data_IF_142342891259
#
_entry.id   IF_142342891259
#
_cell.length_a   1.000
_cell.length_b   1.000
_cell.length_c   1.000
_cell.angle_alpha   90.00
_cell.angle_beta   90.00
_cell.angle_gamma   90.00
#
_symmetry.space_group_name_H-M   'P 1'
#
loop_
_entity.id
_entity.type
_entity.pdbx_description
1 polymer ?
#
# COMPACT_ATOMS: atom_id res chain seq x y z
N UNK A 1 7.97 -8.38 -22.18
CA UNK A 1 6.92 -8.12 -22.20
C UNK A 1 5.90 -7.12 -21.67
N UNK A 2 5.07 -6.61 -22.45
CA UNK A 2 4.18 -5.30 -21.40
C UNK A 2 2.78 -6.28 -20.96
N UNK A 3 2.46 -6.13 -19.72
CA UNK A 3 1.12 -6.02 -18.88
C UNK A 3 0.38 -5.29 -19.07
N UNK A 4 -0.76 -5.71 -19.81
CA UNK A 4 -2.39 -4.96 -19.79
C UNK A 4 -3.35 -5.11 -18.45
N UNK A 5 -2.33 -5.88 -17.60
CA UNK A 5 -3.67 -5.94 -16.73
C UNK A 5 -3.17 -6.02 -15.30
N UNK A 6 -3.68 -5.62 -13.95
CA UNK A 6 -3.15 -5.45 -12.94
C UNK A 6 -2.63 -6.80 -12.58
N UNK A 7 -2.64 -7.69 -12.85
CA UNK A 7 -1.83 -9.16 -12.28
C UNK A 7 -1.10 -9.67 -13.63
N UNK A 8 -0.02 -10.08 -13.60
CA UNK A 8 0.68 -11.19 -14.35
C UNK A 8 -0.36 -12.41 -13.81
N UNK A 9 -0.19 -12.95 -15.09
CA UNK A 9 -0.23 -13.81 -15.47
C UNK A 9 -0.05 -15.64 -14.11
N UNK A 10 -0.91 -16.32 -14.14
CA UNK A 10 -0.51 -16.98 -13.02
C UNK A 10 0.74 -18.05 -13.25
N UNK A 11 0.74 -19.03 -14.45
CA UNK A 11 1.78 -19.89 -15.17
C UNK A 11 3.25 -19.28 -15.59
N UNK A 12 3.23 -17.60 -14.92
CA UNK A 12 4.80 -17.16 -15.74
C UNK A 12 5.25 -17.53 -14.37
N UNK A 13 6.80 -17.86 -14.52
CA UNK A 13 7.77 -18.63 -13.57
C UNK A 13 8.80 -17.36 -13.43
N UNK A 14 8.48 -16.48 -12.33
CA UNK A 14 9.13 -15.31 -12.07
C UNK A 14 10.76 -15.77 -11.93
N UNK A 15 12.01 -15.02 -12.58
CA UNK A 15 13.13 -14.47 -12.40
C UNK A 15 13.43 -13.63 -11.36
N UNK A 16 13.86 -13.78 -10.05
CA UNK A 16 13.51 -12.92 -9.22
C UNK A 16 15.55 -12.44 -8.92
N UNK A 17 15.80 -11.55 -9.12
CA UNK A 17 16.75 -10.93 -8.70
C UNK A 17 17.58 -11.10 -7.51
N UNK A 18 18.46 -11.81 -7.61
CA UNK A 18 19.37 -12.02 -6.41
C UNK A 18 19.76 -10.73 -6.31
N UNK A 19 18.86 -10.02 -4.73
CA UNK A 19 19.08 -9.26 -4.23
C UNK A 19 18.55 -9.58 -2.60
N UNK A 20 19.36 -9.22 -1.99
CA UNK A 20 18.79 -9.47 0.19
C UNK A 20 17.91 -9.01 0.10
N UNK A 21 17.22 -7.51 -0.59
CA UNK A 21 16.02 -7.31 -0.26
C UNK A 21 14.38 -8.07 -0.86
N UNK A 22 15.24 -8.80 -2.03
CA UNK A 22 13.96 -9.40 -2.57
C UNK A 22 13.80 -10.93 -1.96
N UNK A 23 14.83 -11.16 -1.37
CA UNK A 23 14.85 -12.42 -0.61
C UNK A 23 13.83 -12.73 1.09
N UNK A 24 14.19 -11.16 1.51
CA UNK A 24 13.80 -10.70 3.01
C UNK A 24 12.06 -10.50 2.26
N UNK A 25 11.49 -10.20 0.97
CA UNK A 25 10.20 -9.61 0.58
C UNK A 25 9.28 -11.02 0.58
N UNK A 26 10.51 -11.94 0.10
CA UNK A 26 9.37 -13.23 -0.38
C UNK A 26 9.63 -13.77 1.15
N UNK A 27 10.29 -13.91 1.64
CA UNK A 27 10.34 -14.66 2.96
C UNK A 27 8.95 -14.08 3.74
N UNK A 28 8.91 -12.50 3.90
CA UNK A 28 7.95 -11.88 4.44
C UNK A 28 6.42 -12.12 4.40
N UNK A 29 6.23 -12.76 2.87
CA UNK A 29 5.26 -13.18 2.18
C UNK A 29 4.88 -14.85 2.34
N UNK A 30 5.90 -15.18 2.22
CA UNK A 30 5.62 -17.06 1.92
C UNK A 30 5.13 -17.07 0.44
N UNK A 31 5.03 -16.68 0.66
CA UNK A 31 4.85 -16.55 -1.57
C UNK A 31 5.07 -15.69 -2.59
N UNK A 32 5.17 -15.67 -3.70
CA UNK A 32 5.02 -14.95 -5.16
C UNK A 32 3.99 -14.01 -5.34
N UNK A 33 2.54 -14.15 -4.89
CA UNK A 33 1.60 -13.70 -5.54
C UNK A 33 1.70 -12.18 -5.03
N UNK A 34 2.69 -11.17 -4.13
CA UNK A 34 3.03 -9.98 -4.37
C UNK A 34 4.22 -9.23 -5.49
N UNK A 35 4.22 -10.74 -5.71
CA UNK A 35 5.26 -10.18 -6.85
C UNK A 35 4.46 -10.56 -9.11
N UNK A 36 3.38 -10.37 -8.46
CA UNK A 36 2.51 -10.78 -9.45
C UNK A 36 1.58 -9.35 -10.07
N UNK A 37 1.48 -8.51 -9.33
CA UNK A 37 1.03 -7.37 -8.98
C UNK A 37 1.49 -6.03 -9.83
N UNK A 38 0.53 -5.72 -10.80
CA UNK A 38 0.96 -4.63 -11.98
C UNK A 38 0.35 -3.81 -11.40
N UNK A 39 0.75 -2.58 -11.70
CA UNK A 39 -0.07 -1.34 -10.91
C UNK A 39 0.08 0.28 -11.64
N UNK A 40 -0.79 0.63 -11.80
CA UNK A 40 -0.59 2.50 -12.52
C UNK A 40 -0.48 3.16 -10.83
N UNK A 41 0.78 3.69 -10.77
CA UNK A 41 0.80 4.64 -9.60
C UNK A 41 0.74 5.64 -9.99
N UNK A 42 -0.14 7.56 -9.52
CA UNK A 42 -0.29 8.46 -10.05
C UNK A 42 0.40 8.91 -8.44
N UNK A 43 1.22 10.09 -8.43
CA UNK A 43 1.59 10.71 -7.37
C UNK A 43 1.33 12.35 -7.94
N UNK A 44 0.85 13.07 -7.14
CA UNK A 44 0.39 14.34 -7.02
C UNK A 44 0.92 15.48 -5.92
N UNK A 45 1.52 16.39 -5.97
CA UNK A 45 1.91 17.45 -5.12
C UNK A 45 1.19 18.05 -4.46
N UNK A 46 1.56 18.58 -3.25
CA UNK A 46 0.54 18.93 -2.02
C UNK A 46 0.94 20.12 -1.88
N UNK A 47 0.07 20.84 -1.33
CA UNK A 47 0.57 22.61 -0.10
C UNK A 47 -0.12 21.42 1.11
N UNK A 48 1.49 21.97 1.71
CA UNK A 48 1.02 21.57 3.88
C UNK A 48 -0.71 21.65 3.89
N UNK A 49 -0.86 23.03 3.87
CA UNK A 49 -2.47 23.60 4.13
C UNK A 49 -3.64 22.45 3.69
N UNK A 50 -3.34 21.77 2.79
CA UNK A 50 -4.23 20.89 1.69
C UNK A 50 -4.32 19.33 2.12
N UNK A 51 -3.57 19.20 2.28
CA UNK A 51 -2.72 17.70 2.72
C UNK A 51 -3.63 17.16 3.60
N UNK A 52 -4.11 16.90 4.86
CA UNK A 52 -5.33 16.36 5.49
C UNK A 52 -6.59 16.62 4.29
N UNK A 53 -7.06 17.44 4.07
CA UNK A 53 -8.11 17.46 3.10
C UNK A 53 -8.26 16.54 1.82
N UNK A 54 -6.71 16.25 0.93
CA UNK A 54 -6.45 15.59 -0.06
C UNK A 54 -6.42 14.07 0.60
N UNK A 55 -6.03 14.06 1.46
CA UNK A 55 -5.58 12.74 2.34
C UNK A 55 -7.06 12.02 2.55
N UNK A 56 -8.10 12.95 3.47
CA UNK A 56 -9.30 12.57 3.46
C UNK A 56 -10.19 12.09 2.23
N UNK A 57 -10.26 13.50 1.39
CA UNK A 57 -11.05 13.03 -0.12
C UNK A 57 -10.82 11.87 -0.54
N UNK A 58 -9.30 11.57 -0.97
CA UNK A 58 -9.01 10.68 -1.48
C UNK A 58 -9.41 8.97 -1.37
N UNK A 59 -9.12 8.72 0.23
CA UNK A 59 -9.45 7.88 1.02
C UNK A 59 -10.93 7.77 0.39
N UNK A 60 -12.12 8.54 0.81
CA UNK A 60 -13.30 8.31 1.05
C UNK A 60 -13.53 8.12 -1.11
N UNK A 61 -12.97 8.24 -1.64
CA UNK A 61 -13.22 7.84 -3.35
C UNK A 61 -12.44 6.82 -3.67
N UNK A 62 -11.12 6.48 -2.85
CA UNK A 62 -11.07 5.59 -3.01
C UNK A 62 -11.61 4.11 -3.74
N UNK A 63 -12.73 3.82 -3.60
CA UNK A 63 -13.78 2.86 -4.27
C UNK A 63 -13.89 3.14 -5.50
N UNK A 64 -13.79 4.69 -5.90
CA UNK A 64 -14.34 4.82 -7.62
C UNK A 64 -12.79 4.13 -8.69
N UNK A 65 -11.80 4.51 -7.59
CA UNK A 65 -10.33 4.21 -8.23
C UNK A 65 -10.36 2.33 -8.78
N UNK A 66 -11.16 1.92 -7.36
CA UNK A 66 -10.99 0.27 -8.02
C UNK A 66 -12.30 -0.18 -8.81
N UNK A 67 -13.65 0.67 -8.59
CA UNK A 67 -14.72 0.47 -10.05
C UNK A 67 -13.92 0.68 -11.44
N UNK A 68 -13.40 2.33 -11.70
CA UNK A 68 -13.01 2.20 -12.67
C UNK A 68 -12.03 2.01 -13.36
N UNK A 69 -10.79 1.17 -12.83
CA UNK A 69 -9.81 0.95 -12.88
C UNK A 69 -9.26 -0.35 -12.61
N UNK A 70 -10.20 -1.16 -12.29
CA UNK A 70 -10.05 -2.41 -11.91
C UNK A 70 -10.04 -3.66 -13.30
N UNK A 71 -8.74 -4.14 -13.41
CA UNK A 71 -8.56 -5.04 -14.42
C UNK A 71 -7.87 -5.93 -14.06
N UNK A 72 -8.12 -6.88 -13.10
CA UNK A 72 -7.48 -8.01 -12.71
C UNK A 72 -8.34 -9.46 -12.56
N UNK A 73 -9.52 -9.58 -13.33
CA UNK A 73 -10.48 -10.14 -13.30
C UNK A 73 -9.52 -11.81 -12.99
N UNK A 74 -10.28 -12.31 -11.49
CA UNK A 74 -10.02 -13.91 -11.34
C UNK A 74 -11.11 -14.64 -10.66
N UNK A 75 -11.44 -15.67 -11.00
CA UNK A 75 -12.36 -16.56 -10.39
C UNK A 75 -11.78 -16.97 -9.18
N UNK A 76 -12.72 -17.01 -7.58
CA UNK A 76 -11.86 -17.53 -6.72
C UNK A 76 -13.44 -18.65 -5.94
N UNK A 77 -12.99 -19.59 -5.91
CA UNK A 77 -14.10 -20.77 -5.89
C UNK A 77 -15.31 -20.97 -6.16
N UNK A 78 -14.92 -21.32 -7.93
CA UNK A 78 -15.78 -22.23 -9.05
C UNK A 78 -16.92 -20.68 -8.80
N UNK A 79 -17.79 -19.88 -8.08
CA UNK A 79 -18.80 -19.34 -8.40
C UNK A 79 -18.72 -17.72 -8.03
N UNK A 80 -17.04 -16.94 -8.11
CA UNK A 80 -17.15 -15.28 -7.33
C UNK A 80 -15.92 -15.25 -8.25
N UNK A 81 -16.43 -14.10 -9.15
CA UNK A 81 -15.42 -13.44 -10.11
C UNK A 81 -15.05 -12.23 -8.96
N UNK A 82 -13.56 -11.93 -8.71
CA UNK A 82 -13.48 -10.66 -8.62
C UNK A 82 -12.70 -9.95 -9.37
N UNK A 83 -12.75 -8.66 -9.46
CA UNK A 83 -12.62 -7.74 -10.49
C UNK A 83 -10.99 -7.26 -10.21
N UNK A 84 -10.87 -6.74 -9.02
CA UNK A 84 -9.87 -6.83 -8.70
C UNK A 84 -8.97 -7.39 -7.58
N UNK A 85 -8.95 -8.39 -8.60
CA UNK A 85 -8.22 -9.65 -7.95
C UNK A 85 -6.20 -8.97 -6.74
N UNK A 86 -6.11 -7.83 -7.62
CA UNK A 86 -4.64 -7.45 -6.95
C UNK A 86 -5.05 -6.84 -5.60
N UNK A 87 -5.86 -6.17 -5.17
CA UNK A 87 -6.22 -5.89 -3.93
C UNK A 87 -6.75 -7.10 -3.18
N UNK A 88 -7.55 -8.16 -3.27
CA UNK A 88 -7.43 -9.12 -2.79
C UNK A 88 -6.24 -9.86 -2.68
N UNK A 89 -5.00 -9.97 -3.16
CA UNK A 89 -3.46 -10.46 -3.04
C UNK A 89 -3.10 -8.90 -1.62
N UNK A 90 -3.76 -8.12 -1.63
CA UNK A 90 -3.05 -7.41 -0.73
C UNK A 90 -3.82 -7.35 0.43
N UNK A 91 -5.02 -7.43 0.69
CA UNK A 91 -5.94 -8.07 1.46
C UNK A 91 -5.47 -9.34 2.78
N UNK A 92 -5.35 -9.95 1.77
CA UNK A 92 -4.85 -11.51 2.35
C UNK A 92 -3.16 -11.70 2.33
N UNK A 93 -2.32 -10.72 2.12
CA UNK A 93 -0.97 -10.75 2.07
C UNK A 93 -0.31 -10.66 3.66
N UNK A 94 0.54 -10.82 4.06
CA UNK A 94 1.65 -10.35 5.20
C UNK A 94 0.69 -8.66 5.58
N UNK A 95 0.94 -8.18 4.72
CA UNK A 95 0.66 -6.77 4.92
C UNK A 95 -1.08 -6.46 5.71
N UNK A 96 -2.14 -7.41 4.99
CA UNK A 96 -3.22 -7.37 5.24
C UNK A 96 -3.42 -7.70 6.36
N UNK A 97 -2.60 -8.60 7.47
CA UNK A 97 -3.04 -9.01 8.52
C UNK A 97 -3.33 -7.35 9.41
N UNK A 98 -2.31 -6.24 9.43
CA UNK A 98 -3.32 -5.29 9.93
C UNK A 98 -3.53 -4.14 8.75
N UNK A 99 -4.91 -3.91 9.13
CA UNK A 99 -6.17 -3.00 8.21
C UNK A 99 -5.09 -1.86 8.14
N UNK A 100 -4.24 -1.29 8.81
CA UNK A 100 -3.72 0.00 8.83
C UNK A 100 -2.85 0.02 7.63
N UNK A 101 -1.80 -1.29 7.25
CA UNK A 101 -1.06 -1.12 6.87
C UNK A 101 -1.54 -1.12 4.91
N UNK A 102 -3.51 -0.91 4.72
CA UNK A 102 -3.48 -1.40 3.08
C UNK A 102 -4.97 -0.49 3.26
N UNK A 103 -5.67 -0.52 3.94
CA UNK A 103 -6.81 0.77 3.99
C UNK A 103 -6.90 1.55 4.80
N UNK A 104 -7.00 2.86 4.80
CA UNK A 104 -7.40 3.86 5.89
C UNK A 104 -8.73 3.70 6.11
N UNK A 105 -9.98 4.03 7.63
CA UNK A 105 -11.03 3.37 7.31
C UNK A 105 -11.26 4.42 8.16
N UNK A 106 -10.93 5.52 8.01
CA UNK A 106 -10.50 6.70 8.90
C UNK A 106 -10.58 8.23 8.59
N UNK A 107 -11.19 9.22 8.70
CA UNK A 107 -10.79 10.57 8.46
C UNK A 107 -9.76 10.81 9.37
N UNK A 108 -8.93 11.68 9.14
CA UNK A 108 -7.98 12.84 9.93
C UNK A 108 -8.58 14.33 10.68
N UNK A 109 -8.39 14.40 11.27
CA UNK A 109 -8.72 15.86 12.03
C UNK A 109 -7.87 16.51 11.48
N UNK A 110 -6.60 16.32 12.08
CA UNK A 110 -5.09 17.35 11.51
C UNK A 110 -3.82 16.12 11.12
N UNK A 111 -2.65 16.88 11.20
CA UNK A 111 -1.00 16.25 10.61
C UNK A 111 -1.00 15.23 12.33
N UNK A 112 -1.36 15.79 13.25
CA UNK A 112 -0.94 14.67 15.01
C UNK A 112 -1.77 13.72 14.78
N UNK A 113 -3.07 13.34 14.58
CA UNK A 113 -3.73 12.08 14.21
C UNK A 113 -2.99 11.32 13.09
N UNK A 114 -3.26 12.06 12.17
CA UNK A 114 -2.43 11.20 11.01
C UNK A 114 -1.14 10.82 11.19
N UNK A 115 -0.29 11.66 11.87
CA UNK A 115 1.30 10.81 12.52
C UNK A 115 1.14 9.92 13.55
N UNK A 116 0.17 9.80 14.59
CA UNK A 116 -0.14 9.16 15.29
C UNK A 116 -0.41 7.88 14.93
N UNK A 117 -1.74 7.87 13.54
CA UNK A 117 -1.95 6.85 12.56
C UNK A 117 -0.55 5.94 12.21
N UNK A 118 -0.13 6.88 11.82
CA UNK A 118 1.87 6.47 11.03
C UNK A 118 2.20 5.55 11.68
N UNK A 119 2.25 5.80 13.36
CA UNK A 119 2.69 5.49 13.93
C UNK A 119 2.80 4.22 14.64
N UNK A 120 1.23 3.68 14.56
CA UNK A 120 0.73 2.69 15.22
C UNK A 120 1.14 1.43 13.60
N UNK A 121 1.58 1.98 12.90
CA UNK A 121 1.42 0.74 11.81
C UNK A 121 2.69 -0.09 11.84
N UNK A 122 2.74 -1.58 11.60
CA UNK A 122 3.39 -2.53 11.86
C UNK A 122 5.25 -2.14 10.65
N UNK A 123 5.97 -2.24 11.80
CA UNK A 123 7.05 -2.59 10.98
C UNK A 123 7.94 -3.83 11.11
N UNK A 124 8.28 -4.08 9.93
CA UNK A 124 8.87 -5.24 9.55
C UNK A 124 9.97 -5.97 9.24
N UNK A 125 10.95 -4.32 8.73
CA UNK A 125 12.04 -4.82 8.08
C UNK A 125 13.22 -3.31 8.71
N UNK A 126 14.08 -3.35 8.11
CA UNK A 126 15.18 -1.92 8.93
C UNK A 126 16.33 -2.82 7.83
N UNK A 127 17.15 -1.67 7.87
CA UNK A 127 18.22 -2.20 7.59
C UNK A 127 19.53 -1.58 8.19
N UNK A 128 20.58 -2.31 8.45
CA UNK A 128 21.92 -2.20 8.97
C UNK A 128 23.09 -2.41 8.44
N UNK A 129 23.95 -1.47 8.31
CA UNK A 129 25.42 -1.72 7.46
C UNK A 129 24.79 -2.20 6.26
N UNK A 130 24.03 -1.38 5.22
CA UNK A 130 23.00 -1.91 4.45
C UNK A 130 22.40 -2.69 3.81
N UNK A 131 22.57 -4.00 4.96
CA UNK A 131 21.76 -5.55 4.57
C UNK A 131 20.22 -5.45 5.76
N UNK A 132 19.36 -5.59 4.63
CA UNK A 132 17.90 -5.45 5.23
C UNK A 132 17.78 -6.89 6.42
N UNK A 133 17.18 -6.73 7.15
CA UNK A 133 16.81 -7.13 8.73
C UNK A 133 15.46 -7.48 8.62
N UNK A 134 14.72 -8.80 8.61
CA UNK A 134 13.28 -8.82 8.64
C UNK A 134 13.25 -9.10 10.01
N UNK A 135 12.02 -8.19 10.66
CA UNK A 135 11.21 -8.35 11.76
C UNK A 135 10.21 -8.97 12.29
N UNK A 136 9.74 -9.61 13.04
CA UNK A 136 8.31 -9.43 13.79
C UNK A 136 7.96 -8.23 13.55
N UNK A 137 6.55 -8.67 12.89
CA UNK A 137 5.83 -7.46 12.78
C UNK A 137 5.00 -7.07 14.23
N UNK A 138 5.69 -5.40 14.57
CA UNK A 138 5.82 -4.75 15.79
C UNK A 138 5.02 -3.21 15.80
N UNK A 139 4.12 -2.48 16.18
CA UNK A 139 3.34 -1.49 15.82
C UNK A 139 5.10 -0.14 15.94
N UNK A 140 5.26 0.71 15.39
CA UNK A 140 6.40 1.50 15.33
C UNK A 140 6.90 1.79 16.58
N UNK A 141 5.44 2.50 16.94
CA UNK A 141 5.36 3.64 18.55
C UNK A 141 5.89 2.60 19.68
N UNK A 142 5.41 0.70 20.00
CA UNK A 142 6.28 0.09 20.41
C UNK A 142 7.28 -0.49 20.05
N UNK A 143 7.67 -0.34 18.92
CA UNK A 143 9.16 -1.15 18.78
C UNK A 143 10.31 -0.31 18.95
N UNK A 144 9.92 1.20 19.00
CA UNK A 144 10.87 2.58 19.75
C UNK A 144 11.36 2.68 21.24
N UNK A 145 10.43 1.63 21.76
CA UNK A 145 10.69 1.81 23.58
C UNK A 145 11.53 0.24 23.49
N UNK A 146 11.62 -0.62 22.46
CA UNK A 146 12.38 -2.04 22.91
C UNK A 146 13.57 -1.56 23.02
N UNK A 147 14.60 -2.39 23.77
CA UNK A 147 15.93 -2.33 23.85
C UNK A 147 17.17 -2.56 22.96
N UNK A 148 16.00 -3.83 22.69
CA UNK A 148 16.91 -5.13 21.63
C UNK A 148 15.72 -5.55 20.90
N UNK A 149 15.73 -5.66 19.41
CA UNK A 149 14.93 -6.64 18.57
C UNK A 149 15.73 -7.84 17.62
N UNK A 150 15.15 -8.81 18.06
CA UNK A 150 15.67 -9.86 17.41
C UNK A 150 14.96 -10.08 16.07
N UNK A 151 16.19 -10.10 15.00
CA UNK A 151 15.80 -10.18 13.37
C UNK A 151 16.34 -11.29 12.69
N UNK A 152 16.06 -11.04 11.05
CA UNK A 152 17.02 -12.11 10.28
C UNK A 152 17.50 -11.85 9.20
N UNK A 153 18.96 -11.31 9.50
CA UNK A 153 19.61 -9.90 8.43
C UNK A 153 19.63 -11.24 7.38
N UNK A 154 19.77 -10.65 6.00
CA UNK A 154 19.36 -11.26 4.51
C UNK A 154 20.86 -10.99 4.15
N UNK A 155 21.87 -11.84 3.51
CA UNK A 155 22.78 -11.36 2.30
C UNK A 155 22.84 -11.62 1.28
N UNK A 156 23.58 -11.81 0.35
CA UNK A 156 23.56 -12.56 -0.99
C UNK A 156 23.75 -13.90 -0.73
N UNK A 157 24.13 -14.21 -0.10
CA UNK A 157 24.23 -16.43 0.49
C UNK A 157 24.24 -16.70 1.87
N UNK A 158 23.75 -15.73 2.46
CA UNK A 158 23.40 -16.45 4.07
C UNK A 158 21.81 -15.54 4.58
N UNK A 159 21.21 -16.13 5.67
CA UNK A 159 20.33 -15.57 6.31
C UNK A 159 21.01 -16.12 7.90
N UNK A 160 21.15 -15.02 8.42
CA UNK A 160 21.83 -15.35 10.16
C UNK A 160 20.56 -14.34 10.85
N UNK A 161 20.36 -15.03 12.42
CA UNK A 161 20.03 -14.45 13.34
C UNK A 161 20.82 -13.22 13.69
N UNK A 162 19.88 -11.91 14.04
CA UNK A 162 20.62 -10.52 14.59
C UNK A 162 19.63 -9.97 15.43
N UNK A 163 20.70 -9.18 16.20
CA UNK A 163 19.82 -8.18 17.24
C UNK A 163 20.30 -7.02 16.98
N UNK A 164 18.76 -6.07 17.10
CA UNK A 164 19.36 -4.45 16.28
C UNK A 164 18.56 -4.40 17.54
N UNK A 165 19.49 -2.60 18.13
CA UNK A 165 19.31 -1.59 18.98
C UNK A 165 17.57 -0.31 17.86
N UNK A 166 16.40 -0.47 18.71
CA UNK A 166 15.50 -0.07 17.51
C UNK A 166 16.01 1.97 17.24
N UNK A 167 15.52 2.45 16.79
CA UNK A 167 15.94 3.62 16.62
C UNK A 167 14.42 4.51 16.09
N UNK A 168 13.98 6.28 16.12
CA UNK A 168 13.13 6.34 15.89
C UNK A 168 13.47 6.78 14.12
N UNK A 169 14.94 6.75 14.23
CA UNK A 169 15.05 6.84 12.55
C UNK A 169 14.99 5.77 11.31
N UNK A 170 14.32 4.76 12.19
CA UNK A 170 13.83 3.47 11.22
C UNK A 170 12.99 3.69 10.39
N UNK A 171 11.93 5.04 11.72
CA UNK A 171 10.72 5.68 10.56
C UNK A 171 10.43 5.33 8.92
N UNK A 172 11.78 5.72 8.51
CA UNK A 172 12.10 5.60 6.86
C UNK A 172 12.40 4.44 6.40
N UNK A 173 12.12 3.56 7.60
CA UNK A 173 11.80 1.93 6.58
C UNK A 173 10.25 1.41 6.98
N UNK A 174 9.41 1.82 7.81
CA UNK A 174 8.09 2.00 7.59
C UNK A 174 7.28 1.51 6.53
N UNK A 175 6.89 0.78 6.02
CA UNK A 175 6.30 0.57 4.52
C UNK A 175 4.95 0.01 5.10
N UNK A 176 3.93 0.56 4.51
CA UNK A 176 2.58 0.29 4.12
C UNK A 176 2.19 0.82 2.75
N UNK A 177 1.19 -0.33 2.49
CA UNK A 177 0.40 -0.34 1.20
C UNK A 177 -1.01 0.32 1.16
N UNK A 178 -0.83 1.04 2.05
CA UNK A 178 -1.79 1.72 1.18
C UNK A 178 -2.40 2.25 0.36
N UNK A 179 -3.42 2.67 -0.19
CA UNK A 179 -3.68 3.10 -1.30
C UNK A 179 -3.79 4.62 -1.97
N UNK A 180 -3.58 4.97 -0.57
CA UNK A 180 -3.37 6.79 -0.63
C UNK A 180 -1.94 6.99 0.65
N UNK A 181 -0.79 7.25 -0.29
CA UNK A 181 0.47 7.34 0.99
C UNK A 181 1.17 8.98 0.52
N UNK A 182 2.00 8.98 1.88
CA UNK A 182 2.33 10.31 1.99
C UNK A 182 3.61 9.22 1.36
N UNK A 183 5.02 9.92 0.28
CA UNK A 183 5.98 9.50 -0.04
C UNK A 183 6.83 10.63 0.71
N UNK A 184 8.10 10.10 1.11
CA UNK A 184 9.48 10.67 1.31
C UNK A 184 9.68 12.01 -0.02
N UNK A 185 9.30 11.76 -0.84
CA UNK A 185 9.32 13.00 -1.75
C UNK A 185 8.66 14.01 -1.44
N UNK A 186 7.98 13.98 -0.63
CA UNK A 186 6.79 14.83 -0.53
C UNK A 186 5.51 15.12 -1.58
N UNK A 187 5.18 14.04 -1.71
CA UNK A 187 4.21 13.92 -2.52
C UNK A 187 3.04 12.83 -2.02
N UNK A 188 2.02 12.83 -2.39
CA UNK A 188 0.79 11.74 -2.38
C UNK A 188 0.69 10.65 -3.72
N UNK A 189 1.17 9.37 -3.09
CA UNK A 189 1.25 8.58 -4.02
C UNK A 189 -0.97 7.41 -4.07
N UNK A 190 -1.01 8.05 -4.99
CA UNK A 190 -2.38 6.44 -5.17
C UNK A 190 -1.90 5.36 -5.82
N UNK A 191 -2.03 4.01 -5.45
CA UNK A 191 -1.76 3.36 -5.32
C UNK A 191 -2.44 1.91 -5.79
N UNK A 192 -3.59 2.33 -5.83
CA UNK A 192 -5.13 1.60 -5.92
C UNK A 192 -5.20 0.99 -7.38
N UNK A 193 -4.93 1.76 -8.34
CA UNK A 193 -5.21 1.79 -9.95
C UNK A 193 -4.32 0.25 -10.63
N UNK A 194 -5.32 -0.49 -11.07
CA UNK A 194 -4.57 -1.68 -11.83
C UNK A 194 -3.61 -1.19 -12.92
N UNK A 195 -2.62 -2.06 -13.50
CA UNK A 195 -2.33 -1.59 -14.65
C UNK A 195 -3.47 -1.91 -16.07
N UNK A 196 -3.30 -0.38 -16.48
CA UNK A 196 -4.23 -0.36 -17.48
C UNK A 196 -3.75 -1.27 -19.24
N UNK A 197 -4.67 -0.93 -19.98
CA UNK A 197 -4.11 -1.63 -21.85
C UNK A 197 -3.68 -0.43 -22.04
N UNK A 198 -2.78 -0.66 -22.89
CA UNK A 198 -1.63 0.62 -23.70
C UNK A 198 -2.51 1.79 -23.79
N UNK A 199 -3.85 1.42 -24.64
CA UNK A 199 -4.60 3.08 -25.14
C UNK A 199 -4.97 3.69 -24.05
N UNK A 200 -5.10 3.17 -22.56
CA UNK A 200 -5.80 3.26 -21.48
C UNK A 200 -4.88 3.92 -20.21
N UNK A 201 -3.56 3.73 -20.65
CA UNK A 201 -2.18 3.95 -19.55
C UNK A 201 -2.45 5.35 -18.76
N UNK A 202 -2.98 6.23 -19.31
CA UNK A 202 -3.44 7.41 -19.05
C UNK A 202 -4.34 7.70 -18.03
N UNK A 203 -5.17 6.83 -18.37
CA UNK A 203 -6.98 7.42 -17.83
C UNK A 203 -6.62 7.47 -15.85
N UNK A 204 -6.28 6.56 -15.32
CA UNK A 204 -5.54 6.62 -13.77
C UNK A 204 -5.42 8.02 -13.39
N UNK A 205 -3.77 8.36 -14.13
CA UNK A 205 -3.61 10.00 -13.96
C UNK A 205 -4.27 11.11 -13.98
N UNK A 206 -5.22 10.62 -15.10
CA UNK A 206 -5.96 11.94 -15.19
C UNK A 206 -7.36 11.93 -14.87
N UNK A 207 -7.75 11.01 -13.80
CA UNK A 207 -8.68 10.92 -13.07
C UNK A 207 -8.27 11.75 -11.64
N UNK A 208 -7.36 10.79 -11.34
CA UNK A 208 -6.28 11.15 -10.06
C UNK A 208 -6.19 12.75 -10.37
N UNK A 209 -5.46 13.18 -10.92
CA UNK A 209 -5.30 14.83 -11.30
C UNK A 209 -6.57 15.72 -11.06
N UNK A 210 -7.37 15.07 -11.86
CA UNK A 210 -9.00 15.88 -12.01
C UNK A 210 -9.47 15.80 -10.78
N UNK A 211 -9.60 14.74 -10.05
CA UNK A 211 -9.41 14.91 -8.25
C UNK A 211 -9.21 15.66 -7.82
N UNK A 212 -8.10 16.01 -7.76
CA UNK A 212 -7.21 16.87 -7.25
C UNK A 212 -7.43 18.47 -7.24
N UNK A 213 -8.21 18.81 -8.65
CA UNK A 213 -8.17 19.86 -8.99
C UNK A 213 -9.66 20.16 -8.29
N UNK A 214 -10.54 19.14 -8.45
CA UNK A 214 -11.95 19.33 -8.02
C UNK A 214 -11.67 19.14 -6.10
N UNK A 215 -10.85 18.94 -5.32
CA UNK A 215 -10.77 18.34 -4.31
C UNK A 215 -11.81 19.17 -2.66
N UNK A 216 -11.94 20.70 -3.41
CA UNK A 216 -12.97 21.37 -2.42
C UNK A 216 -14.16 21.14 -2.68
N UNK A 217 -14.48 21.21 -3.78
CA UNK A 217 -15.84 20.83 -4.13
C UNK A 217 -16.09 19.06 -3.99
N UNK A 218 -15.45 18.55 -4.11
CA UNK A 218 -15.86 16.83 -4.13
C UNK A 218 -15.61 16.40 -2.68
N UNK A 219 -14.79 17.32 -1.84
CA UNK A 219 -14.56 17.21 -0.16
C UNK A 219 -15.92 18.11 0.06
N UNK A 220 -16.32 19.00 -0.08
CA UNK A 220 -17.95 19.78 0.55
C UNK A 220 -18.89 18.85 0.35
N UNK A 221 -18.78 18.57 -0.73
CA UNK A 221 -19.99 17.46 -1.65
C UNK A 221 -20.07 15.92 -0.75
N UNK A 222 -18.96 15.19 -0.50
CA UNK A 222 -18.89 13.91 0.52
C UNK A 222 -19.14 14.36 2.02
N UNK A 223 -18.87 15.55 2.41
CA UNK A 223 -19.36 16.12 3.53
C UNK A 223 -20.32 16.54 3.79
N UNK A 224 -21.46 16.45 2.66
CA UNK A 224 -22.31 16.45 3.21
C UNK A 224 -23.42 15.68 2.80
N UNK A 225 -22.99 14.30 2.81
CA UNK A 225 -23.68 12.75 2.58
C UNK A 225 -23.32 12.50 3.57
N UNK A 226 -24.40 11.52 4.97
CA UNK A 226 -24.24 11.01 5.77
C UNK A 226 -24.05 9.19 5.39
N UNK A 227 -22.77 9.08 4.62
CA UNK A 227 -22.55 7.66 4.20
C UNK A 227 -21.31 7.32 4.51
N UNK A 228 -20.79 5.94 5.22
CA UNK A 228 -19.44 5.34 5.36
C UNK A 228 -18.81 5.21 4.04
N UNK A 229 -18.06 5.90 3.16
CA UNK A 229 -17.58 6.14 2.14
C UNK A 229 -15.91 4.82 2.18
N UNK A 230 -15.52 4.50 3.54
CA UNK A 230 -14.28 3.68 3.68
C UNK A 230 -15.08 2.57 3.90
N UNK A 231 -16.70 1.85 3.95
CA UNK A 231 -16.88 0.77 3.29
C UNK A 231 -17.03 0.52 2.29
N UNK A 232 -17.66 1.14 1.21
CA UNK A 232 -17.77 1.04 -0.11
C UNK A 232 -16.53 0.17 -1.11
N UNK A 233 -15.09 0.45 -0.28
CA UNK A 233 -14.10 0.04 -1.19
C UNK A 233 -14.35 -1.60 -0.69
N UNK A 234 -14.50 -2.04 0.78
CA UNK A 234 -14.82 -3.68 0.67
C UNK A 234 -15.65 -4.47 -0.06
N UNK A 235 -16.86 -3.07 -0.13
CA UNK A 235 -18.14 -4.16 -0.90
C UNK A 235 -17.51 -4.03 -2.46
N UNK A 236 -17.17 -2.90 -3.16
CA UNK A 236 -17.02 -3.16 -4.86
C UNK A 236 -15.28 -4.00 -4.75
N UNK A 237 -14.50 -4.39 -4.21
CA UNK A 237 -13.61 -5.43 -4.02
C UNK A 237 -13.78 -6.50 -3.04
N UNK A 238 -15.26 -7.17 -3.24
CA UNK A 238 -15.87 -8.01 -2.28
C UNK A 238 -14.91 -8.78 -2.37
N UNK A 239 -14.88 -10.00 -0.86
CA UNK A 239 -13.92 -11.04 -0.52
C UNK A 239 -14.99 -12.40 -0.69
#
# INVERSE_FOLDING_TARGET
MLISHGIAPFNIQFKYVNNPYYKLIREFHGNDNIAKICSSQSHIDYKDEDLIKIINTYNKCNWINALLFSNSPHIVNSNKTILCYRDYIWKFSSHGRDSNNILISKEFNDIEDLNAFNNSKLIFMVYRESKPILLSQIPFNQYVTLKQVKGLQFDEDCISETWIHPSVDDYKYLRSYQNVAITNRRTIEIRSDCQQPFNRLIYPAVFNFGLKQAVNEVSSYLNNINFNFFQLRDDVVPV
#
